data_IF_111487589106
#
_entry.id   IF_111487589106
#
_cell.length_a   1.000
_cell.length_b   1.000
_cell.length_c   1.000
_cell.angle_alpha   90.00
_cell.angle_beta   90.00
_cell.angle_gamma   90.00
#
_symmetry.space_group_name_H-M   'P 1'
#
loop_
_entity.id
_entity.type
_entity.pdbx_description
1 polymer ?
#
# COMPACT_ATOMS: atom_id res chain seq x y z
N UNK A 1 -48.18 18.01 -19.53
CA UNK A 1 -47.22 19.22 -19.60
C UNK A 1 -46.62 18.68 -17.91
N UNK A 2 -47.25 18.70 -16.84
CA UNK A 2 -46.73 18.51 -15.67
C UNK A 2 -46.10 16.96 -15.50
N UNK A 3 -47.00 16.23 -15.83
CA UNK A 3 -46.57 14.73 -15.47
C UNK A 3 -45.50 14.21 -16.00
N UNK A 4 -45.09 14.85 -17.63
CA UNK A 4 -43.95 14.59 -18.10
C UNK A 4 -43.22 15.30 -17.91
N UNK A 5 -42.64 16.33 -17.67
CA UNK A 5 -41.83 17.05 -16.76
C UNK A 5 -41.28 16.07 -15.64
N UNK A 6 -42.18 15.91 -14.44
CA UNK A 6 -41.84 15.10 -13.50
C UNK A 6 -41.16 13.93 -13.56
N UNK A 7 -41.35 13.01 -14.52
CA UNK A 7 -41.16 12.16 -15.23
C UNK A 7 -39.65 12.11 -15.38
N UNK A 8 -39.66 12.97 -16.24
CA UNK A 8 -38.06 13.57 -16.91
C UNK A 8 -37.24 13.68 -15.99
N UNK A 9 -37.66 14.83 -14.34
CA UNK A 9 -36.51 15.15 -13.37
C UNK A 9 -36.50 13.84 -12.76
N UNK A 10 -37.28 12.73 -12.26
CA UNK A 10 -37.13 11.72 -11.82
C UNK A 10 -35.92 10.73 -12.26
N UNK A 11 -36.12 10.50 -13.85
CA UNK A 11 -34.84 9.83 -14.44
C UNK A 11 -33.82 10.40 -14.64
N UNK A 12 -33.62 11.88 -14.12
CA UNK A 12 -32.47 12.34 -14.17
C UNK A 12 -31.90 12.25 -13.20
N UNK A 13 -32.72 12.89 -12.14
CA UNK A 13 -32.34 12.07 -10.48
C UNK A 13 -31.70 10.27 -10.44
N UNK A 14 -32.28 9.93 -10.86
CA UNK A 14 -31.80 8.64 -10.81
C UNK A 14 -30.13 8.02 -11.40
N UNK A 15 -30.27 9.27 -12.42
CA UNK A 15 -29.18 8.90 -13.63
C UNK A 15 -27.93 9.48 -12.61
N UNK A 16 -28.48 11.05 -11.94
CA UNK A 16 -27.25 11.96 -11.28
C UNK A 16 -26.54 11.16 -10.42
N UNK A 17 -27.38 9.93 -9.41
CA UNK A 17 -26.76 9.02 -8.26
C UNK A 17 -25.84 8.24 -8.89
N UNK A 18 -25.39 7.92 -10.04
CA UNK A 18 -24.79 6.68 -10.74
C UNK A 18 -23.38 7.19 -10.30
N UNK A 19 -22.35 8.08 -9.58
CA UNK A 19 -20.92 8.58 -9.51
C UNK A 19 -20.68 8.87 -8.12
N UNK A 20 -21.06 7.88 -7.25
CA UNK A 20 -20.23 7.67 -6.18
C UNK A 20 -18.88 6.91 -6.42
N UNK A 21 -17.99 8.13 -5.97
CA UNK A 21 -16.55 7.43 -5.78
C UNK A 21 -16.57 6.32 -4.77
N UNK A 22 -16.36 5.06 -5.61
CA UNK A 22 -16.32 4.31 -4.69
C UNK A 22 -14.66 3.60 -4.08
N UNK A 23 -14.80 3.56 -2.96
CA UNK A 23 -13.28 3.82 -2.59
C UNK A 23 -12.77 2.24 -2.56
N UNK A 24 -11.73 1.29 -2.73
CA UNK A 24 -11.13 0.78 -2.88
C UNK A 24 -10.65 0.11 -1.37
N UNK A 25 -11.51 -1.31 -0.90
CA UNK A 25 -10.63 -1.79 0.50
C UNK A 25 -9.67 -2.33 0.06
N UNK A 26 -8.41 -2.74 0.84
CA UNK A 26 -7.08 -2.91 0.93
C UNK A 26 -7.26 -4.06 1.57
N UNK A 27 -6.70 -5.46 1.62
CA UNK A 27 -6.19 -5.70 2.53
C UNK A 27 -4.36 -6.43 2.70
N UNK A 28 -3.96 -6.31 3.70
CA UNK A 28 -2.58 -6.56 3.28
C UNK A 28 -1.53 -7.51 4.42
N UNK A 29 -0.64 -8.24 3.89
CA UNK A 29 0.40 -9.39 5.13
C UNK A 29 1.78 -9.30 4.85
N UNK A 30 2.59 -9.77 5.69
CA UNK A 30 3.97 -9.18 5.32
C UNK A 30 4.23 -10.86 5.54
N UNK A 31 5.41 -11.16 5.21
CA UNK A 31 6.17 -11.99 5.67
C UNK A 31 8.08 -11.53 5.26
N UNK A 32 8.93 -12.30 5.71
CA UNK A 32 9.99 -11.85 5.90
C UNK A 32 11.03 -13.50 5.57
N UNK A 33 12.28 -13.23 4.82
CA UNK A 33 13.26 -13.95 4.85
C UNK A 33 14.39 -13.63 5.54
N UNK A 34 14.88 -14.44 6.17
CA UNK A 34 16.07 -14.10 7.43
C UNK A 34 15.70 -13.20 8.53
N UNK A 35 15.04 -14.19 9.54
CA UNK A 35 14.65 -13.52 10.62
C UNK A 35 14.92 -12.40 11.51
N UNK A 36 16.74 -12.57 11.70
CA UNK A 36 17.60 -12.56 12.13
C UNK A 36 19.24 -12.86 12.07
N UNK A 37 19.41 -11.15 11.79
CA UNK A 37 21.04 -11.52 11.14
C UNK A 37 21.93 -11.02 12.87
N UNK A 38 23.09 -11.47 12.88
CA UNK A 38 23.91 -11.60 13.50
C UNK A 38 25.52 -11.53 13.15
N UNK A 39 25.68 -10.26 12.13
CA UNK A 39 27.39 -10.20 12.85
C UNK A 39 28.20 -10.18 13.42
N UNK A 40 29.04 -10.30 13.75
CA UNK A 40 30.29 -9.84 14.83
C UNK A 40 29.80 -8.20 15.10
N UNK A 41 28.49 -8.15 16.40
CA UNK A 41 28.42 -7.11 17.13
C UNK A 41 27.32 -6.42 16.73
N UNK A 42 26.52 -6.79 15.70
CA UNK A 42 24.91 -5.75 15.25
C UNK A 42 23.79 -7.41 15.39
N UNK A 43 22.95 -7.06 16.17
CA UNK A 43 21.68 -8.18 16.49
C UNK A 43 20.73 -7.57 16.04
N UNK A 44 20.30 -8.06 15.06
CA UNK A 44 18.31 -7.19 14.53
C UNK A 44 17.81 -8.69 14.60
N UNK A 45 16.65 -8.56 14.51
CA UNK A 45 15.53 -9.51 13.88
C UNK A 45 14.29 -8.65 13.25
N UNK A 46 13.65 -9.53 12.14
CA UNK A 46 12.34 -9.32 11.48
C UNK A 46 10.79 -9.97 11.95
N UNK A 47 9.88 -9.22 12.13
CA UNK A 47 8.00 -9.67 12.26
C UNK A 47 7.35 -9.44 11.57
N UNK A 48 6.59 -9.80 11.29
CA UNK A 48 5.65 -9.53 10.45
C UNK A 48 4.52 -8.95 11.38
N UNK A 49 3.60 -7.76 10.96
CA UNK A 49 2.62 -7.32 11.73
C UNK A 49 1.26 -7.80 11.07
N UNK A 50 0.33 -7.75 11.28
CA UNK A 50 -0.91 -7.96 10.93
C UNK A 50 -1.19 -6.50 10.47
N UNK A 51 -1.83 -6.63 9.26
CA UNK A 51 -1.99 -4.66 8.73
C UNK A 51 -3.57 -4.59 8.64
N UNK A 52 -3.91 -4.05 9.13
CA UNK A 52 -5.58 -3.10 9.78
C UNK A 52 -6.12 -2.73 7.59
N UNK A 53 -7.43 -3.62 7.88
CA UNK A 53 -7.74 -3.06 6.68
C UNK A 53 -7.87 -0.91 6.28
N UNK A 54 -7.56 -1.14 5.03
CA UNK A 54 -7.93 0.17 4.50
C UNK A 54 -8.55 0.96 2.98
N UNK A 55 -9.02 2.11 3.42
CA UNK A 55 -9.96 2.38 2.17
C UNK A 55 -9.01 3.36 1.28
N UNK A 56 -8.94 2.96 -0.16
CA UNK A 56 -8.04 4.16 -0.78
C UNK A 56 -9.39 4.64 -2.14
N UNK A 57 -9.35 5.94 -2.26
CA UNK A 57 -9.54 6.63 -3.53
C UNK A 57 -9.05 6.64 -4.65
N UNK A 58 -9.06 6.90 -5.77
CA UNK A 58 -8.02 6.94 -7.01
C UNK A 58 -7.08 8.08 -6.72
N UNK A 59 -6.24 8.05 -6.43
CA UNK A 59 -5.54 9.34 -6.58
C UNK A 59 -4.86 9.13 -4.90
N UNK A 60 -5.30 8.45 -4.15
CA UNK A 60 -5.11 8.30 -2.15
C UNK A 60 -3.67 7.29 -2.45
N UNK A 61 -2.72 7.93 -1.02
CA UNK A 61 -2.50 7.04 -0.41
C UNK A 61 -2.35 6.75 0.94
N UNK A 62 -2.00 5.66 1.60
CA UNK A 62 -1.98 5.13 2.91
C UNK A 62 -0.85 4.81 3.17
N UNK A 63 -0.07 5.09 4.06
CA UNK A 63 0.82 4.68 4.93
C UNK A 63 0.26 3.87 6.12
N UNK A 64 1.44 2.31 6.06
CA UNK A 64 1.32 1.43 7.04
C UNK A 64 2.45 0.71 7.52
N UNK A 65 2.21 0.19 9.00
CA UNK A 65 3.65 -1.00 9.17
C UNK A 65 2.93 -1.96 8.58
N UNK A 66 3.77 -2.73 8.03
CA UNK A 66 3.80 -4.26 7.60
C UNK A 66 4.67 -5.27 8.74
N UNK A 67 5.65 -4.45 9.21
CA UNK A 67 6.77 -5.29 10.05
C UNK A 67 7.41 -4.59 11.49
N UNK A 68 7.97 -5.19 12.64
CA UNK A 68 8.79 -4.76 12.95
C UNK A 68 10.46 -4.98 12.51
N UNK A 69 10.90 -4.11 12.80
CA UNK A 69 13.01 -3.99 13.25
C UNK A 69 13.04 -3.87 14.67
N UNK A 70 14.18 -5.30 14.85
CA UNK A 70 14.57 -5.24 16.12
C UNK A 70 15.90 -4.89 16.50
N UNK A 71 16.09 -4.02 17.46
CA UNK A 71 17.61 -4.25 17.86
C UNK A 71 18.06 -4.79 18.89
N UNK A 72 19.09 -5.38 19.39
CA UNK A 72 19.45 -5.44 20.97
C UNK A 72 20.91 -5.14 21.41
N UNK A 73 22.02 -5.01 20.48
CA UNK A 73 23.61 -4.63 20.56
C UNK A 73 23.44 -3.31 20.98
N UNK A 74 22.43 -1.93 20.54
CA UNK A 74 22.95 -0.62 21.29
C UNK A 74 23.82 -0.60 22.75
N UNK A 75 24.84 0.64 22.78
CA UNK A 75 24.96 1.16 22.17
C UNK A 75 26.30 -0.23 21.11
N UNK A 76 26.35 0.27 19.42
CA UNK A 76 27.11 -0.85 18.51
C UNK A 76 28.70 -0.56 19.29
N UNK A 77 28.98 -1.08 19.80
CA UNK A 77 30.73 -1.49 20.40
C UNK A 77 31.46 -1.96 19.04
N UNK A 78 32.40 -1.96 18.81
CA UNK A 78 33.54 -2.57 18.05
C UNK A 78 32.92 -2.87 16.53
N UNK A 79 32.63 -1.56 15.88
CA UNK A 79 32.54 -1.89 14.11
C UNK A 79 33.79 -1.63 13.66
N UNK A 80 34.21 -2.81 13.40
CA UNK A 80 35.60 -2.79 12.87
C UNK A 80 35.42 -2.20 11.12
N UNK A 81 34.52 -1.48 10.56
CA UNK A 81 35.05 -0.34 9.74
C UNK A 81 34.11 -1.03 8.47
N UNK A 82 33.79 -2.28 8.70
CA UNK A 82 33.25 -2.98 7.55
C UNK A 82 31.68 -3.37 7.60
N UNK A 83 31.55 -2.49 6.86
CA UNK A 83 29.51 -2.70 6.23
C UNK A 83 29.23 -4.09 6.42
N UNK A 84 28.60 -4.32 7.85
CA UNK A 84 27.82 -5.17 8.05
C UNK A 84 26.16 -5.67 7.03
N UNK A 85 26.88 -6.22 6.02
CA UNK A 85 25.71 -5.68 4.96
C UNK A 85 25.37 -7.39 5.30
N UNK A 86 24.24 -7.64 6.28
CA UNK A 86 23.56 -8.66 6.26
C UNK A 86 22.11 -8.35 5.58
N UNK A 87 21.42 -8.60 4.93
CA UNK A 87 20.44 -8.97 3.99
C UNK A 87 18.70 -9.68 4.48
N UNK A 88 17.95 -9.05 4.23
CA UNK A 88 16.34 -9.81 4.25
C UNK A 88 15.56 -9.48 3.17
N UNK A 89 14.76 -10.19 3.05
CA UNK A 89 13.77 -10.04 2.20
C UNK A 89 12.55 -9.72 2.55
N UNK A 90 11.70 -8.76 2.19
CA UNK A 90 10.63 -7.82 2.65
C UNK A 90 9.40 -8.61 2.03
N UNK A 91 8.56 -9.23 2.06
CA UNK A 91 7.35 -9.78 1.21
C UNK A 91 5.81 -9.26 1.78
N UNK A 92 5.30 -8.46 0.66
CA UNK A 92 3.99 -7.91 0.86
C UNK A 92 2.58 -8.22 0.18
N UNK A 93 2.08 -9.19 0.78
CA UNK A 93 0.77 -9.88 -0.07
C UNK A 93 0.03 -8.84 0.23
N UNK A 94 -0.47 -8.07 -0.89
CA UNK A 94 -1.95 -7.22 -0.98
C UNK A 94 -2.72 -7.37 -1.76
N UNK A 95 -4.38 -8.36 -0.65
CA UNK A 95 -5.35 -8.47 -2.15
C UNK A 95 -6.41 -7.43 -1.80
N UNK A 96 -6.26 -6.41 -2.85
CA UNK A 96 -7.53 -6.03 -3.60
C UNK A 96 -8.95 -6.76 -3.11
N UNK A 97 -10.10 -6.84 -3.58
CA UNK A 97 -11.39 -7.18 -2.95
C UNK A 97 -11.77 -8.39 -4.32
N UNK A 98 -10.68 -8.81 -5.52
CA UNK A 98 -10.91 -9.64 -6.06
C UNK A 98 -9.94 -10.10 -7.53
N UNK A 99 -9.26 -10.79 -7.66
CA UNK A 99 -8.45 -11.50 -7.17
C UNK A 99 -7.16 -11.26 -7.68
N UNK A 100 -6.71 -11.61 -5.63
CA UNK A 100 -5.22 -11.87 -5.51
C UNK A 100 -4.10 -11.73 -6.37
N UNK A 101 -3.42 -10.03 -6.58
CA UNK A 101 -2.56 -9.53 -7.03
C UNK A 101 -1.44 -9.84 -5.72
N UNK A 102 0.16 -10.60 -5.89
CA UNK A 102 1.02 -10.21 -5.27
C UNK A 102 2.71 -9.30 -5.40
N UNK A 103 3.10 -8.28 -4.25
CA UNK A 103 3.83 -7.27 -4.46
C UNK A 103 5.06 -7.74 -3.43
N UNK A 104 6.36 -8.27 -4.19
CA UNK A 104 7.38 -8.40 -3.27
C UNK A 104 8.76 -7.15 -3.74
N UNK A 105 9.48 -6.88 -2.25
CA UNK A 105 10.25 -5.92 -2.51
C UNK A 105 11.23 -6.40 -1.80
N UNK A 106 12.91 -6.38 -1.67
CA UNK A 106 14.15 -6.08 -1.23
C UNK A 106 14.27 -5.03 0.14
N UNK A 107 14.93 -6.12 1.26
CA UNK A 107 15.32 -4.78 2.22
C UNK A 107 17.08 -5.50 2.70
N UNK A 108 17.16 -4.27 2.54
CA UNK A 108 19.22 -4.37 2.91
C UNK A 108 19.27 -3.75 4.23
N UNK A 109 19.46 -4.20 5.47
CA UNK A 109 19.76 -3.36 6.70
C UNK A 109 21.27 -2.66 6.37
N UNK A 110 21.41 -1.40 6.63
CA UNK A 110 22.94 -1.10 6.99
C UNK A 110 23.07 0.00 8.27
N UNK A 111 23.99 -1.04 8.47
CA UNK A 111 24.97 -0.33 10.02
C UNK A 111 25.90 0.67 9.53
N UNK A 112 25.94 2.01 9.97
CA UNK A 112 26.63 3.01 9.60
C UNK A 112 27.05 3.57 10.78
N UNK A 113 28.55 3.22 11.04
CA UNK A 113 29.25 4.53 12.46
C UNK A 113 29.34 5.39 12.45
N UNK A 114 27.98 6.53 12.65
CA UNK A 114 28.16 7.81 12.24
C UNK A 114 28.92 8.92 12.95
N UNK A 115 30.40 8.61 12.85
CA UNK A 115 30.61 9.35 13.89
C UNK A 115 32.52 9.80 13.39
N UNK A 116 32.95 10.19 12.43
CA UNK A 116 34.06 11.35 11.92
C UNK A 116 33.76 12.63 11.73
N UNK A 117 34.28 13.27 12.65
CA UNK A 117 34.56 14.91 12.65
C UNK A 117 33.80 16.24 12.16
N UNK A 118 33.56 16.74 12.80
CA UNK A 118 33.29 18.73 12.69
C UNK A 118 34.16 18.68 14.23
N UNK A 119 35.38 19.61 13.26
CA UNK A 119 36.21 20.37 14.21
C UNK A 119 35.99 21.49 14.53
N UNK A 120 34.87 21.74 15.65
CA UNK A 120 34.66 22.63 16.40
C UNK A 120 34.80 22.18 17.64
N UNK A 121 34.65 22.61 19.20
CA UNK A 121 35.23 21.95 20.41
C UNK A 121 33.45 21.57 20.46
N UNK A 122 33.12 20.40 20.73
CA UNK A 122 32.26 19.39 21.53
C UNK A 122 32.74 18.28 21.97
N UNK A 123 32.64 17.93 23.34
CA UNK A 123 33.21 16.67 23.84
C UNK A 123 32.24 15.87 23.19
N UNK A 124 32.72 14.72 22.49
CA UNK A 124 32.22 13.62 22.61
C UNK A 124 30.53 12.98 22.95
N UNK A 125 30.27 12.24 22.12
CA UNK A 125 28.85 12.01 21.96
C UNK A 125 28.68 10.71 20.81
N UNK A 126 29.68 9.72 20.51
CA UNK A 126 29.71 8.37 20.12
C UNK A 126 28.15 8.10 19.84
N UNK A 127 27.31 8.16 18.98
CA UNK A 127 26.31 8.08 18.73
C UNK A 127 25.75 6.90 17.10
N UNK A 128 26.23 5.73 17.90
CA UNK A 128 26.06 4.83 17.06
C UNK A 128 24.97 4.82 16.45
N UNK A 129 24.67 4.63 15.18
CA UNK A 129 23.30 4.79 14.47
C UNK A 129 22.88 3.74 13.77
N UNK A 130 21.91 2.80 13.48
CA UNK A 130 21.92 2.24 12.08
C UNK A 130 20.47 2.54 11.40
N UNK A 131 20.46 1.97 9.81
CA UNK A 131 19.34 2.09 9.16
C UNK A 131 18.79 0.74 8.63
N UNK A 132 17.90 1.13 7.74
CA UNK A 132 17.46 -0.20 7.27
C UNK A 132 16.68 0.17 5.69
N UNK A 133 18.08 0.13 4.62
CA UNK A 133 17.81 0.99 2.98
C UNK A 133 17.11 -0.32 1.86
N UNK A 134 15.98 0.75 2.14
CA UNK A 134 14.91 -0.33 0.73
C UNK A 134 15.01 0.56 -0.70
N UNK A 135 15.17 -0.09 -1.65
CA UNK A 135 14.89 0.61 -3.24
C UNK A 135 13.39 0.98 -3.06
N UNK A 136 13.49 2.42 -2.54
CA UNK A 136 12.25 3.39 -2.60
C UNK A 136 11.29 3.38 -4.27
N UNK A 137 11.92 2.45 -5.25
CA UNK A 137 11.34 2.56 -6.30
C UNK A 137 10.12 2.08 -6.41
N UNK A 138 8.68 2.98 -6.43
CA UNK A 138 7.70 2.45 -6.66
C UNK A 138 6.96 1.07 -7.29
N UNK A 139 6.51 0.25 -6.98
CA UNK A 139 6.29 -1.08 -7.47
C UNK A 139 5.17 -0.99 -8.31
N UNK A 140 4.81 -0.96 -9.41
CA UNK A 140 3.34 -1.41 -9.70
C UNK A 140 2.71 -2.46 -9.72
N UNK A 141 1.45 -2.51 -9.23
CA UNK A 141 0.73 -3.92 -9.72
C UNK A 141 -0.68 -3.62 -10.10
N UNK A 142 -0.91 -4.57 -10.91
CA UNK A 142 -2.45 -4.42 -11.82
C UNK A 142 -3.36 -5.21 -11.07
N UNK A 143 -4.61 -4.90 -11.19
CA UNK A 143 -5.64 -6.19 -10.28
C UNK A 143 -6.77 -5.71 -11.27
N UNK A 144 -7.79 -6.55 -11.15
CA UNK A 144 -9.42 -6.65 -11.95
C UNK A 144 -9.09 -5.85 -13.34
N UNK A 145 -9.77 -5.45 -14.04
CA UNK A 145 -10.26 -4.87 -15.28
C UNK A 145 -9.67 -3.16 -15.24
N UNK A 146 -8.45 -2.95 -15.20
CA UNK A 146 -7.42 -2.20 -15.51
C UNK A 146 -7.21 -1.13 -14.16
N UNK A 147 -7.47 -1.85 -12.88
CA UNK A 147 -7.05 -1.14 -12.06
C UNK A 147 -5.56 -1.11 -11.21
N UNK A 148 -4.94 -0.43 -10.73
CA UNK A 148 -3.73 -0.35 -10.82
C UNK A 148 -3.22 0.54 -9.27
N UNK A 149 -2.41 -0.13 -8.47
CA UNK A 149 -2.05 0.44 -7.09
C UNK A 149 -0.36 0.27 -7.80
N UNK A 150 0.50 1.24 -6.43
CA UNK A 150 1.47 1.12 -6.42
C UNK A 150 2.38 1.10 -5.07
N UNK A 151 3.49 0.22 -4.30
CA UNK A 151 3.74 -0.11 -3.15
C UNK A 151 5.16 0.56 -3.41
N UNK A 152 5.72 1.70 -2.37
CA UNK A 152 6.80 1.69 -2.32
C UNK A 152 7.27 1.91 -0.49
N UNK A 153 8.15 0.53 -0.81
CA UNK A 153 8.80 0.18 1.14
C UNK A 153 9.68 1.96 1.36
N UNK A 154 9.43 2.26 2.74
CA UNK A 154 10.35 3.44 3.28
C UNK A 154 11.52 3.22 4.07
N UNK A 155 12.20 3.85 4.01
CA UNK A 155 13.76 3.47 4.97
C UNK A 155 13.20 3.88 6.04
N UNK A 156 14.01 3.07 7.41
CA UNK A 156 13.95 3.08 8.83
C UNK A 156 15.21 3.74 9.03
N UNK A 157 15.49 4.98 9.58
CA UNK A 157 16.63 5.67 10.19
C UNK A 157 16.22 6.07 11.49
N UNK A 158 17.58 6.41 11.38
CA UNK A 158 17.78 6.74 12.64
C UNK A 158 17.12 6.00 14.11
N UNK A 159 18.10 4.65 13.83
CA UNK A 159 17.63 3.85 15.03
C UNK A 159 19.11 4.18 15.93
N UNK A 160 18.75 4.31 17.07
CA UNK A 160 19.96 4.53 17.82
C UNK A 160 20.31 3.63 19.61
N UNK A 161 19.06 2.79 19.20
CA UNK A 161 18.71 2.66 20.70
C UNK A 161 18.13 1.00 20.50
N UNK A 162 18.18 0.10 21.58
CA UNK A 162 17.61 -1.10 21.81
C UNK A 162 15.95 -0.96 21.53
N UNK A 163 15.31 -0.74 20.45
CA UNK A 163 14.02 -1.12 20.57
C UNK A 163 13.16 -1.71 19.15
N UNK A 164 11.71 -1.48 18.92
CA UNK A 164 11.58 -1.79 18.49
C UNK A 164 10.58 -0.99 17.32
N UNK A 165 11.16 -0.94 16.23
CA UNK A 165 11.19 0.31 14.90
C UNK A 165 9.77 -0.81 14.07
N UNK A 166 8.90 0.41 13.41
CA UNK A 166 7.93 0.22 12.76
C UNK A 166 8.54 -0.12 11.06
N UNK A 167 8.44 -1.10 10.35
CA UNK A 167 9.17 -1.01 8.98
C UNK A 167 7.36 -0.28 8.45
N UNK A 168 7.65 0.27 7.15
CA UNK A 168 6.49 0.82 6.88
C UNK A 168 6.28 0.83 5.15
N UNK A 169 5.07 0.57 4.69
CA UNK A 169 5.27 1.02 3.40
C UNK A 169 4.37 1.65 2.75
N UNK A 170 4.47 2.74 1.72
CA UNK A 170 3.18 3.58 1.28
C UNK A 170 2.21 2.94 0.00
N UNK A 171 1.28 2.78 0.20
CA UNK A 171 0.19 2.01 -0.81
C UNK A 171 -0.75 3.42 -1.65
N UNK A 172 -0.40 3.10 -2.80
CA UNK A 172 -1.14 4.32 -3.51
C UNK A 172 -2.18 3.92 -4.75
N UNK A 173 -3.26 4.49 -4.76
CA UNK A 173 -4.76 3.29 -5.93
C UNK A 173 -4.39 4.66 -6.96
N UNK A 174 -3.75 3.83 -7.88
CA UNK A 174 -3.48 4.79 -9.50
C UNK A 174 -4.65 4.88 -10.72
N UNK A 175 -5.16 3.74 -10.15
CA UNK A 175 -6.86 3.76 -10.86
C UNK A 175 -7.26 2.60 -10.55
N UNK A 176 -8.85 3.17 -10.78
CA UNK A 176 -9.78 1.42 -9.69
C UNK A 176 -10.15 0.40 -11.26
N UNK A 177 -10.72 -0.29 -10.77
CA UNK A 177 -10.75 -1.49 -11.96
C UNK A 177 -12.36 -1.15 -12.49
N UNK A 178 -11.94 -0.99 -13.73
CA UNK A 178 -13.44 -0.31 -14.28
C UNK A 178 -15.06 -1.47 -14.23
N UNK A 179 -15.78 -1.31 -13.29
CA UNK A 179 -16.38 -2.54 -13.17
C UNK A 179 -17.10 -2.78 -14.62
N UNK A 180 -16.73 -3.70 -14.96
CA UNK A 180 -17.16 -4.60 -16.77
C UNK A 180 -18.82 -4.60 -16.24
N UNK A 181 -19.53 -3.89 -17.20
CA UNK A 181 -20.79 -4.41 -17.12
C UNK A 181 -21.48 -5.39 -16.86
N UNK A 182 -21.93 -6.05 -15.98
CA UNK A 182 -22.31 -7.80 -15.67
C UNK A 182 -23.39 -7.82 -16.69
N UNK A 183 -23.64 -8.76 -17.05
CA UNK A 183 -24.15 -9.32 -18.37
C UNK A 183 -25.40 -8.99 -18.08
N UNK A 184 -26.20 -9.53 -16.77
CA UNK A 184 -27.30 -8.89 -16.43
C UNK A 184 -27.62 -7.65 -16.48
N UNK A 185 -26.68 -6.77 -16.24
CA UNK A 185 -26.84 -5.08 -16.22
C UNK A 185 -27.20 -4.76 -17.46
N UNK A 186 -26.70 -5.17 -18.80
CA UNK A 186 -26.52 -5.26 -20.44
C UNK A 186 -27.88 -5.63 -20.36
N UNK A 187 -28.55 -7.26 -20.22
CA UNK A 187 -29.94 -7.80 -20.16
C UNK A 187 -30.64 -7.02 -19.80
N UNK A 188 -30.68 -6.09 -18.69
CA UNK A 188 -31.60 -5.50 -18.02
C UNK A 188 -31.77 -4.10 -18.91
N UNK A 189 -30.89 -3.67 -18.95
CA UNK A 189 -30.77 -2.44 -19.97
C UNK A 189 -31.89 -2.93 -21.39
N UNK A 190 -31.04 -3.52 -21.89
CA UNK A 190 -31.70 -4.45 -23.01
C UNK A 190 -33.30 -4.72 -23.08
N UNK A 191 -33.82 -5.38 -22.08
CA UNK A 191 -35.54 -6.00 -21.55
C UNK A 191 -36.37 -4.52 -21.49
N UNK A 192 -35.54 -3.43 -20.59
CA UNK A 192 -35.99 -2.23 -20.52
C UNK A 192 -36.84 -1.38 -21.50
N UNK A 193 -35.35 -1.61 -22.53
CA UNK A 193 -35.65 -0.43 -23.99
C UNK A 193 -36.48 -1.06 -24.47
N UNK A 194 -36.60 -2.48 -24.70
CA UNK A 194 -37.56 -3.68 -25.43
C UNK A 194 -39.14 -3.45 -24.55
N UNK A 195 -39.08 -2.89 -23.48
CA UNK A 195 -40.39 -2.61 -22.48
C UNK A 195 -40.72 -1.34 -22.81
N UNK A 196 -39.87 -0.11 -23.05
CA UNK A 196 -40.19 1.12 -23.84
C UNK A 196 -40.89 1.10 -24.62
N UNK A 197 -40.08 0.19 -25.98
CA UNK A 197 -40.63 0.41 -27.24
C UNK A 197 -42.05 -0.46 -27.64
N UNK A 198 -42.28 -1.59 -26.92
CA UNK A 198 -43.77 -2.23 -26.52
C UNK A 198 -44.66 -1.44 -25.80
N UNK A 199 -44.20 -0.42 -25.17
CA UNK A 199 -45.15 0.27 -24.13
C UNK A 199 -45.88 1.25 -25.44
N UNK A 200 -44.59 2.09 -25.90
CA UNK A 200 -45.38 2.84 -27.11
C UNK A 200 -46.29 2.14 -28.33
N UNK A 201 -45.58 1.03 -28.61
CA UNK A 201 -47.18 0.45 -29.31
C UNK A 201 -48.40 0.49 -29.27
N UNK A 202 -48.91 0.43 -27.72
CA UNK A 202 -50.04 0.04 -27.01
C UNK A 202 -50.46 1.58 -26.79
N UNK A 203 -49.83 2.80 -26.75
CA UNK A 203 -50.36 3.91 -26.95
C UNK A 203 -50.61 4.67 -27.82
N UNK A 204 -50.01 4.03 -29.01
CA UNK A 204 -50.35 4.64 -30.23
C UNK A 204 -51.21 4.18 -31.33
N UNK A 205 -52.00 2.87 -30.43
CA UNK A 205 -53.50 2.29 -31.10
C UNK A 205 -54.59 2.72 -30.39
#
# INVERSE_FOLDING_TARGET
>A
MKKTVQTLMTLVAVLALAGAAHAVTFTASSSFSDLSGNDENFKWSVASKTISDFNLNVGQSNTFSYGKFSTNDFPIDNLDGNDNNDSFVSNLFITPPTPNATASGTGEPDAVKSGYWIIWPIWYNDTSTASVDFDNTPIEITFGNGGKYTVAFNDLNGIEDNCNYDLTATLTLVSDSTPVPEPSTMFLLGAGLLGVVGLRRKFNR
#
